data_IF_075509095714
#
_entry.id   IF_075509095714
#
_cell.length_a   1.000
_cell.length_b   1.000
_cell.length_c   1.000
_cell.angle_alpha   90.00
_cell.angle_beta   90.00
_cell.angle_gamma   90.00
#
_symmetry.space_group_name_H-M   'P 1'
#
loop_
_entity.id
_entity.type
_entity.pdbx_description
1 polymer ?
#
# COMPACT_ATOMS: atom_id res chain seq x y z
N UNK A 1 -9.70 6.84 5.55
CA UNK A 1 -10.81 6.94 6.37
C UNK A 1 -11.89 5.71 6.82
N UNK A 2 -12.21 5.40 8.35
CA UNK A 2 -12.73 4.55 8.39
C UNK A 2 -14.28 4.67 9.04
N UNK A 3 -15.41 3.92 9.16
CA UNK A 3 -16.51 4.13 10.07
C UNK A 3 -17.50 5.16 9.88
N UNK A 4 -18.28 5.69 10.71
CA UNK A 4 -18.95 6.62 10.78
C UNK A 4 -19.07 7.98 10.02
N UNK A 5 -17.53 8.21 9.87
CA UNK A 5 -16.63 9.45 8.88
C UNK A 5 -17.63 9.35 7.55
N UNK A 6 -17.50 7.96 6.99
CA UNK A 6 -17.41 7.24 5.63
C UNK A 6 -19.30 7.65 5.56
N UNK A 7 -19.74 6.98 6.31
CA UNK A 7 -20.91 6.83 6.22
C UNK A 7 -21.71 8.11 6.45
N UNK A 8 -21.32 9.78 7.15
CA UNK A 8 -21.57 10.79 6.96
C UNK A 8 -21.26 11.00 5.32
N UNK A 9 -19.75 10.93 5.28
CA UNK A 9 -19.71 11.73 3.62
C UNK A 9 -20.75 10.74 2.81
N UNK A 10 -21.07 9.26 2.41
CA UNK A 10 -21.82 9.01 1.88
C UNK A 10 -23.25 9.43 2.04
N UNK A 11 -23.83 10.31 3.06
CA UNK A 11 -24.96 11.03 3.36
C UNK A 11 -25.10 12.42 2.92
N UNK A 12 -23.29 13.29 2.59
CA UNK A 12 -23.37 14.45 2.63
C UNK A 12 -23.85 14.72 1.36
N UNK A 13 -24.07 13.88 0.41
CA UNK A 13 -24.49 14.65 -1.38
C UNK A 13 -25.50 14.01 -1.93
N UNK A 14 -26.21 14.37 -2.77
CA UNK A 14 -26.92 13.49 -4.09
C UNK A 14 -26.09 13.27 -5.30
N UNK A 15 -25.85 11.85 -5.71
CA UNK A 15 -25.59 11.80 -7.06
C UNK A 15 -24.33 10.98 -6.50
N UNK A 16 -24.30 9.86 -6.87
CA UNK A 16 -23.26 8.67 -6.78
C UNK A 16 -23.48 7.79 -8.05
N UNK A 17 -22.40 7.80 -8.49
CA UNK A 17 -21.99 6.14 -9.59
C UNK A 17 -21.10 5.64 -8.24
N UNK A 18 -21.56 4.12 -8.61
CA UNK A 18 -21.06 2.89 -8.00
C UNK A 18 -20.57 1.75 -9.36
N UNK A 19 -19.24 1.32 -9.06
CA UNK A 19 -18.70 0.71 -9.81
C UNK A 19 -18.31 -0.37 -9.30
N UNK A 20 -19.09 -1.63 -9.31
CA UNK A 20 -18.99 -3.31 -8.45
C UNK A 20 -17.86 -3.54 -9.54
N UNK A 21 -17.14 -4.28 -8.60
CA UNK A 21 -15.62 -4.85 -8.53
C UNK A 21 -15.21 -6.45 -9.28
N UNK A 22 -14.29 -7.03 -9.83
CA UNK A 22 -13.69 -7.61 -10.04
C UNK A 22 -11.88 -8.03 -8.92
N UNK A 23 -11.53 -8.57 -7.83
CA UNK A 23 -10.19 -7.99 -6.72
C UNK A 23 -9.64 -8.89 -6.69
N UNK A 24 -8.53 -9.06 -7.22
CA UNK A 24 -7.30 -10.16 -6.45
C UNK A 24 -6.14 -9.77 -5.25
N UNK A 25 -6.52 -8.04 -4.95
CA UNK A 25 -6.16 -7.37 -4.22
C UNK A 25 -6.60 -7.66 -2.65
N UNK A 26 -6.64 -7.79 -1.38
CA UNK A 26 -7.08 -7.26 -0.27
C UNK A 26 -8.28 -6.33 -0.58
N UNK A 27 -9.16 -6.74 -0.08
CA UNK A 27 -10.62 -6.03 -0.32
C UNK A 27 -10.94 -5.55 1.28
N UNK A 28 -11.28 -4.83 1.49
CA UNK A 28 -11.74 -3.77 2.46
C UNK A 28 -13.07 -4.52 3.20
N UNK A 29 -13.27 -5.17 4.44
CA UNK A 29 -14.25 -5.48 5.20
C UNK A 29 -15.48 -4.45 4.88
N UNK A 30 -15.26 -3.41 5.75
CA UNK A 30 -16.31 -1.84 5.95
C UNK A 30 -15.53 -1.52 5.03
N UNK A 31 -16.32 0.05 4.43
CA UNK A 31 -16.50 0.95 4.00
C UNK A 31 -15.32 1.84 4.34
N UNK A 32 -13.95 2.25 3.50
CA UNK A 32 -13.21 2.91 3.27
C UNK A 32 -13.21 4.33 2.43
N UNK A 33 -12.75 5.40 2.50
CA UNK A 33 -12.76 6.30 2.34
C UNK A 33 -11.29 6.62 2.06
N UNK A 34 -10.70 6.77 0.84
CA UNK A 34 -9.55 7.08 0.03
C UNK A 34 -9.79 8.52 -0.97
N UNK A 35 -8.69 9.51 -0.72
CA UNK A 35 -8.49 10.61 -1.61
C UNK A 35 -7.47 10.41 -2.63
N UNK A 36 -7.21 10.66 -3.81
CA UNK A 36 -6.69 10.21 -4.85
C UNK A 36 -6.54 11.30 -5.91
N UNK A 37 -5.39 11.79 -6.50
CA UNK A 37 -5.10 12.96 -7.18
C UNK A 37 -6.53 13.96 -7.10
N UNK A 38 -6.34 14.42 -5.69
CA UNK A 38 -7.80 15.03 -5.38
C UNK A 38 -9.34 15.15 -5.45
N UNK A 39 -9.22 13.89 -6.02
CA UNK A 39 -10.61 12.88 -6.07
C UNK A 39 -11.22 12.30 -5.01
N UNK A 40 -12.51 12.06 -4.20
CA UNK A 40 -12.80 11.39 -3.20
C UNK A 40 -13.29 10.14 -4.01
N UNK A 41 -12.75 8.61 -3.57
CA UNK A 41 -13.42 7.58 -4.10
C UNK A 41 -13.46 6.92 -2.55
N UNK A 42 -14.95 6.29 -2.91
CA UNK A 42 -14.96 5.09 -1.37
C UNK A 42 -15.02 3.69 -1.70
N UNK A 43 -14.16 2.75 -1.19
CA UNK A 43 -14.00 1.01 -1.42
C UNK A 43 -15.36 0.94 -0.68
N UNK A 44 -16.21 0.22 -0.96
CA UNK A 44 -17.14 -0.45 -0.54
C UNK A 44 -17.63 -1.73 0.34
N UNK A 45 -16.93 -1.59 1.41
CA UNK A 45 -16.65 -2.91 2.04
C UNK A 45 -17.89 -4.17 1.42
N UNK A 46 -17.11 -5.24 1.70
CA UNK A 46 -17.96 -6.63 1.78
C UNK A 46 -19.15 -6.80 2.61
N UNK A 47 -18.77 -6.16 4.29
CA UNK A 47 -19.21 -6.60 5.32
C UNK A 47 -19.80 -5.64 6.28
N UNK A 48 -20.68 -5.00 5.25
CA UNK A 48 -21.07 -3.12 5.88
C UNK A 48 -22.19 -3.19 6.51
N UNK A 49 -23.09 -4.22 6.52
CA UNK A 49 -24.00 -4.14 6.81
C UNK A 49 -24.58 -5.86 7.69
N UNK A 50 -25.76 -6.21 7.77
CA UNK A 50 -26.12 -7.46 8.38
C UNK A 50 -26.06 -8.79 7.56
N UNK A 51 -26.15 -7.98 5.59
CA UNK A 51 -26.09 -8.95 4.44
C UNK A 51 -24.60 -8.22 3.97
N UNK A 52 -23.89 -9.52 3.42
CA UNK A 52 -22.60 -9.18 2.86
C UNK A 52 -23.37 -8.48 1.69
N UNK A 53 -22.21 -7.48 0.86
CA UNK A 53 -22.36 -6.86 -0.47
C UNK A 53 -21.13 -7.42 -1.20
N UNK A 54 -21.29 -7.29 -2.59
CA UNK A 54 -20.34 -7.24 -3.20
C UNK A 54 -19.45 -5.94 -3.40
N UNK A 55 -17.82 -6.34 -3.76
CA UNK A 55 -17.20 -5.41 -3.83
C UNK A 55 -17.60 -4.01 -4.69
N UNK A 56 -17.34 -2.83 -4.56
CA UNK A 56 -17.52 -1.86 -5.50
C UNK A 56 -16.70 -0.57 -4.97
N UNK A 57 -16.83 0.30 -6.11
CA UNK A 57 -15.99 1.79 -5.80
C UNK A 57 -17.08 2.55 -5.86
N UNK A 58 -17.25 3.65 -5.28
CA UNK A 58 -18.70 4.82 -5.21
C UNK A 58 -17.63 5.91 -5.41
N UNK A 59 -17.89 6.77 -6.86
CA UNK A 59 -17.38 7.96 -6.44
C UNK A 59 -18.91 9.41 -6.61
N UNK A 60 -18.66 10.43 -6.26
CA UNK A 60 -19.58 11.38 -6.46
C UNK A 60 -19.96 11.79 -7.79
N UNK A 61 -21.01 11.76 -8.08
CA UNK A 61 -21.26 12.12 -10.05
C UNK A 61 -22.76 12.06 -10.19
N UNK A 62 -22.69 13.11 -10.50
CA UNK A 62 -24.37 13.33 -11.50
C UNK A 62 -24.68 12.70 -12.76
N UNK A 63 -26.13 12.17 -13.70
CA UNK A 63 -26.03 11.80 -14.48
C UNK A 63 -25.31 12.54 -15.66
N UNK A 64 -24.82 13.58 -15.73
CA UNK A 64 -24.12 14.38 -16.67
C UNK A 64 -23.06 13.88 -16.56
N UNK A 65 -21.94 13.52 -15.45
CA UNK A 65 -21.18 13.22 -15.66
C UNK A 65 -20.78 11.77 -14.91
N UNK A 66 -21.52 10.36 -15.52
CA UNK A 66 -20.94 9.22 -15.70
C UNK A 66 -19.61 8.56 -16.06
N UNK A 67 -19.34 9.03 -17.72
CA UNK A 67 -18.14 9.14 -18.45
C UNK A 67 -16.70 9.32 -17.66
N UNK A 68 -17.14 10.53 -16.87
CA UNK A 68 -16.15 11.30 -16.35
C UNK A 68 -15.65 10.35 -15.08
N UNK A 69 -16.50 9.95 -14.30
CA UNK A 69 -16.73 9.29 -12.93
C UNK A 69 -16.24 8.14 -13.55
N UNK A 70 -16.45 7.32 -14.29
CA UNK A 70 -15.97 6.21 -14.57
C UNK A 70 -14.99 6.05 -14.99
N UNK A 71 -14.34 7.10 -15.74
CA UNK A 71 -13.11 7.20 -16.14
C UNK A 71 -11.94 7.52 -14.98
N UNK A 72 -12.34 7.71 -13.96
CA UNK A 72 -11.53 8.24 -12.71
C UNK A 72 -11.58 6.69 -11.93
N UNK A 73 -12.57 6.00 -11.60
CA UNK A 73 -12.76 4.69 -11.49
C UNK A 73 -11.99 3.37 -12.14
N UNK A 74 -11.87 3.94 -13.77
CA UNK A 74 -10.67 2.96 -14.38
C UNK A 74 -9.41 3.15 -13.73
N UNK A 75 -8.81 4.84 -13.68
CA UNK A 75 -7.87 5.26 -13.22
C UNK A 75 -7.13 4.85 -11.91
N UNK A 76 -8.30 5.22 -10.88
CA UNK A 76 -8.10 4.23 -9.68
C UNK A 76 -7.84 2.84 -9.75
N UNK A 77 -8.52 2.32 -10.18
CA UNK A 77 -8.56 0.77 -10.39
C UNK A 77 -7.12 0.25 -10.53
N UNK A 78 -6.92 0.69 -11.80
CA UNK A 78 -5.67 0.29 -12.29
C UNK A 78 -4.16 0.81 -11.61
N UNK A 79 -4.25 1.88 -10.93
CA UNK A 79 -3.18 1.57 -9.98
C UNK A 79 -3.01 1.04 -8.68
N UNK A 80 -4.20 1.14 -8.18
CA UNK A 80 -4.68 0.60 -7.31
C UNK A 80 -4.09 -1.02 -7.40
N UNK A 81 -4.58 -1.41 -8.22
CA UNK A 81 -4.23 -2.92 -8.64
C UNK A 81 -2.41 -3.35 -8.87
N UNK A 82 -1.95 -2.44 -9.64
CA UNK A 82 -0.49 -2.09 -9.36
C UNK A 82 0.01 -1.95 -8.37
N UNK A 83 -0.19 -1.09 -7.29
CA UNK A 83 0.23 -0.84 -6.26
C UNK A 83 0.25 -1.94 -5.05
N UNK A 84 -0.74 -2.68 -5.27
CA UNK A 84 -1.07 -3.64 -3.93
C UNK A 84 -0.82 -4.98 -5.11
N UNK A 85 0.22 -5.15 -5.84
CA UNK A 85 0.08 -6.45 -6.70
C UNK A 85 -0.72 -7.43 -7.53
N UNK A 86 -1.50 -6.71 -7.78
CA UNK A 86 -3.05 -7.22 -8.40
C UNK A 86 -3.59 -7.16 -9.33
N UNK A 87 -4.88 -6.98 -9.25
CA UNK A 87 -5.81 -6.40 -10.03
C UNK A 87 -7.13 -5.85 -9.67
N UNK A 88 -7.58 -4.60 -9.64
CA UNK A 88 -9.12 -4.42 -9.46
C UNK A 88 -10.02 -4.07 -10.91
N UNK A 89 -10.95 -4.98 -11.57
CA UNK A 89 -11.11 -4.25 -12.33
C UNK A 89 -13.02 -4.78 -12.75
N UNK A 90 -13.40 -3.50 -13.40
CA UNK A 90 -14.81 -3.14 -12.79
C UNK A 90 -15.60 -3.71 -14.07
N UNK A 91 -16.70 -4.42 -13.31
CA UNK A 91 -17.60 -5.21 -14.24
C UNK A 91 -19.01 -4.65 -14.24
N UNK A 92 -19.73 -4.27 -13.71
CA UNK A 92 -20.66 -3.70 -13.59
C UNK A 92 -21.05 -2.25 -13.14
N UNK A 93 -21.61 -1.33 -13.17
CA UNK A 93 -21.64 0.08 -12.86
C UNK A 93 -23.35 0.18 -12.80
N UNK A 94 -23.60 1.53 -11.51
CA UNK A 94 -24.94 1.95 -11.47
C UNK A 94 -24.90 2.87 -10.93
N UNK A 95 -25.72 4.03 -10.98
CA UNK A 95 -26.15 4.92 -11.04
C UNK A 95 -27.24 5.74 -10.25
N UNK A 96 -26.86 6.59 -8.97
CA UNK A 96 -28.09 6.68 -8.60
C UNK A 96 -28.17 8.54 -7.43
N UNK A 97 -29.10 8.29 -7.17
CA UNK A 97 -29.07 9.90 -6.38
C UNK A 97 -28.93 9.24 -5.01
N UNK A 98 -28.77 8.50 -4.55
CA UNK A 98 -28.15 7.20 -3.39
C UNK A 98 -27.29 6.99 -3.56
N UNK A 99 -25.93 6.42 -2.52
CA UNK A 99 -25.20 5.35 -2.65
C UNK A 99 -25.68 3.96 -3.26
N UNK A 100 -25.99 3.39 -3.95
CA UNK A 100 -26.40 1.53 -4.59
C UNK A 100 -24.96 1.09 -3.82
N UNK A 101 -25.66 -0.36 -3.35
CA UNK A 101 -24.62 -1.43 -3.63
C UNK A 101 -24.86 -2.45 -4.09
N UNK A 102 -23.91 -3.05 -4.74
CA UNK A 102 -24.74 -4.40 -5.25
C UNK A 102 -24.59 -5.66 -4.52
N UNK A 103 -25.70 -6.37 -5.07
CA UNK A 103 -26.15 -7.96 -3.86
C UNK A 103 -24.81 -9.14 -4.00
N UNK A 104 -23.95 -9.59 -2.84
CA UNK A 104 -23.01 -10.31 -2.95
C UNK A 104 -23.57 -11.54 -4.17
N UNK A 105 -24.60 -12.22 -4.33
CA UNK A 105 -24.46 -13.15 -5.26
C UNK A 105 -24.19 -12.48 -6.59
N UNK A 106 -24.01 -11.52 -6.71
CA UNK A 106 -23.08 -11.04 -8.42
C UNK A 106 -21.79 -12.03 -9.22
N UNK A 107 -21.70 -12.95 -9.57
CA UNK A 107 -20.87 -13.74 -9.70
C UNK A 107 -19.70 -13.11 -10.01
N UNK A 108 -19.85 -11.95 -11.24
CA UNK A 108 -18.76 -11.14 -11.14
C UNK A 108 -17.98 -9.92 -10.64
N UNK A 109 -18.99 -10.07 -9.69
CA UNK A 109 -17.95 -9.17 -8.28
C UNK A 109 -17.83 -10.04 -7.29
N UNK A 110 -16.16 -9.60 -7.17
CA UNK A 110 -15.61 -10.50 -6.11
C UNK A 110 -14.25 -10.47 -5.43
N UNK A 111 -13.78 -10.24 -4.77
CA UNK A 111 -12.67 -10.53 -3.85
C UNK A 111 -11.98 -11.66 -3.64
N UNK A 112 -10.86 -12.22 -3.89
CA UNK A 112 -10.06 -12.88 -4.07
C UNK A 112 -9.57 -13.69 -2.41
N UNK A 113 -9.18 -12.48 -1.75
CA UNK A 113 -8.85 -12.19 -0.86
C UNK A 113 -9.43 -11.56 0.14
N UNK A 114 -9.75 -11.65 1.31
CA UNK A 114 -10.48 -11.09 1.93
C UNK A 114 -8.87 -10.21 3.24
N UNK A 115 -9.85 -9.30 4.11
CA UNK A 115 -8.93 -8.82 4.97
C UNK A 115 -9.17 -8.88 6.05
N UNK A 116 -8.21 -9.42 7.13
CA UNK A 116 -8.73 -9.43 8.86
C UNK A 116 -8.84 -8.29 9.12
N UNK A 117 -9.74 -8.32 10.24
CA UNK A 117 -10.07 -6.51 10.81
C UNK A 117 -11.00 -5.94 10.43
N UNK A 118 -11.16 -4.96 10.92
CA UNK A 118 -12.53 -3.93 10.50
C UNK A 118 -11.92 -2.80 9.60
N UNK A 119 -10.79 -2.30 10.19
CA UNK A 119 -9.76 -1.28 9.68
C UNK A 119 -7.91 -1.79 9.13
N UNK A 120 -8.19 -2.21 8.16
CA UNK A 120 -6.74 -3.33 7.98
C UNK A 120 -6.59 -2.71 6.40
N UNK A 121 -7.66 -1.98 5.55
CA UNK A 121 -7.44 -1.88 4.07
C UNK A 121 -6.27 -0.07 4.33
N UNK A 122 -5.27 -0.10 3.77
CA UNK A 122 -4.22 0.30 3.48
C UNK A 122 -3.86 0.22 1.81
N UNK A 123 -3.76 1.73 1.89
CA UNK A 123 -3.03 1.94 0.12
C UNK A 123 -2.46 3.97 0.59
N UNK A 124 -1.97 3.98 1.54
CA UNK A 124 -1.27 5.26 1.61
C UNK A 124 -0.24 5.65 0.73
N UNK A 125 -0.08 6.53 0.22
CA UNK A 125 1.45 6.76 -0.37
C UNK A 125 1.51 6.30 -1.97
N UNK A 126 0.40 5.59 -2.51
CA UNK A 126 -0.11 5.33 -3.50
C UNK A 126 0.51 6.62 -5.01
N UNK A 127 0.90 6.10 -5.70
CA UNK A 127 1.95 6.93 -6.72
C UNK A 127 0.90 7.93 -7.52
N UNK A 128 0.94 9.20 -7.72
CA UNK A 128 -0.02 9.57 -8.46
C UNK A 128 0.36 9.81 -9.97
N UNK A 129 -0.33 9.42 -10.88
CA UNK A 129 -0.12 8.76 -12.25
C UNK A 129 -0.37 9.88 -13.26
N UNK A 130 0.01 11.04 -13.75
CA UNK A 130 0.02 12.15 -14.42
C UNK A 130 0.03 12.08 -15.61
N UNK A 131 1.20 11.51 -16.20
CA UNK A 131 1.20 10.76 -17.68
C UNK A 131 0.56 9.69 -18.45
N UNK A 132 -0.18 10.16 -19.40
CA UNK A 132 -1.27 9.37 -19.47
C UNK A 132 -0.61 7.82 -20.73
N UNK A 133 0.77 7.86 -20.76
CA UNK A 133 1.25 6.70 -21.15
C UNK A 133 1.82 5.95 -20.40
N UNK A 134 1.91 6.13 -18.90
CA UNK A 134 2.37 5.52 -17.74
C UNK A 134 0.79 5.05 -17.52
N UNK A 135 -0.49 6.28 -17.00
CA UNK A 135 -1.96 5.37 -17.13
C UNK A 135 -2.09 4.51 -18.43
N UNK A 136 -2.33 4.18 -19.69
CA UNK A 136 -2.04 3.38 -20.54
C UNK A 136 -1.86 1.95 -20.14
N UNK A 137 -0.21 1.83 -19.85
CA UNK A 137 0.64 0.38 -19.72
C UNK A 137 -0.16 0.47 -18.20
N UNK A 138 -0.50 1.01 -17.42
CA UNK A 138 -1.36 0.45 -15.79
C UNK A 138 -3.41 -0.14 -16.58
N UNK A 139 -3.51 -0.04 -16.98
CA UNK A 139 -4.58 -0.60 -17.65
C UNK A 139 -4.33 -1.52 -18.47
N UNK A 140 -3.62 -2.00 -19.38
CA UNK A 140 -3.41 -2.95 -19.82
C UNK A 140 -2.59 -3.85 -18.85
N UNK A 141 -2.00 -3.80 -17.88
CA UNK A 141 -1.76 -4.60 -16.96
C UNK A 141 -2.89 -5.25 -16.16
N UNK A 142 -3.48 -4.16 -15.22
CA UNK A 142 -4.78 -4.59 -15.27
C UNK A 142 -5.66 -5.11 -15.96
N UNK A 143 -5.78 -5.39 -17.44
CA UNK A 143 -6.59 -6.17 -18.04
C UNK A 143 -5.71 -7.65 -18.40
N UNK A 144 -4.54 -7.19 -18.63
CA UNK A 144 -3.74 -8.87 -18.68
C UNK A 144 -3.99 -9.61 -17.51
N UNK A 145 -3.82 -8.83 -16.41
CA UNK A 145 -3.68 -9.51 -14.53
C UNK A 145 -5.14 -10.18 -14.64
N UNK A 146 -6.33 -9.56 -15.19
CA UNK A 146 -7.16 -9.96 -15.18
C UNK A 146 -7.85 -11.20 -15.85
N UNK A 147 -7.37 -11.35 -17.33
CA UNK A 147 -7.51 -11.83 -18.56
C UNK A 147 -6.67 -13.36 -17.97
N UNK A 148 -5.46 -13.23 -16.72
CA UNK A 148 -4.86 -14.73 -16.72
C UNK A 148 -5.41 -15.74 -16.18
N UNK A 149 -6.72 -15.68 -15.83
CA UNK A 149 -7.47 -16.73 -15.12
C UNK A 149 -8.86 -17.03 -16.53
N UNK A 150 -8.86 -16.23 -17.53
CA UNK A 150 -9.95 -16.36 -18.70
C UNK A 150 -9.43 -16.79 -19.77
N UNK A 151 -7.90 -16.43 -20.23
CA UNK A 151 -7.81 -16.21 -21.51
C UNK A 151 -6.01 -16.30 -22.36
N UNK A 152 -5.33 -16.95 -21.84
CA UNK A 152 -3.86 -16.99 -21.82
C UNK A 152 -3.63 -15.91 -23.34
N UNK A 153 -4.26 -16.11 -24.61
CA UNK A 153 -3.51 -15.11 -25.50
C UNK A 153 -3.88 -13.80 -25.36
N UNK A 154 -5.16 -13.26 -24.52
CA UNK A 154 -5.83 -12.21 -24.60
C UNK A 154 -5.17 -11.47 -23.39
N UNK A 155 -4.89 -12.26 -22.48
CA UNK A 155 -3.99 -12.08 -21.44
C UNK A 155 -2.54 -11.62 -21.90
N UNK A 156 -2.09 -12.32 -22.62
CA UNK A 156 -0.52 -12.51 -23.08
C UNK A 156 -0.31 -10.98 -24.34
N UNK A 157 -1.40 -10.45 -25.20
CA UNK A 157 -1.50 -9.71 -25.80
C UNK A 157 -1.80 -8.28 -24.95
N UNK A 158 -2.60 -8.16 -23.64
CA UNK A 158 -2.43 -7.21 -22.85
C UNK A 158 -1.21 -6.86 -21.63
N UNK A 159 -0.37 -8.03 -21.60
CA UNK A 159 0.90 -8.03 -21.15
C UNK A 159 1.86 -6.83 -21.86
N UNK A 160 1.88 -7.20 -23.44
CA UNK A 160 2.51 -7.31 -24.52
C UNK A 160 2.19 -5.51 -24.65
N UNK A 161 0.78 -5.29 -25.02
CA UNK A 161 0.54 -3.64 -25.26
C UNK A 161 0.95 -2.85 -24.03
N UNK A 162 1.47 -3.15 -22.93
CA UNK A 162 2.05 -2.30 -21.68
C UNK A 162 3.50 -2.31 -22.18
N UNK A 163 3.91 -2.58 -23.23
CA UNK A 163 5.27 -2.20 -23.11
C UNK A 163 4.91 -1.53 -25.37
N UNK A 164 4.60 -2.44 -26.15
CA UNK A 164 3.99 -1.88 -27.20
C UNK A 164 3.54 -0.40 -27.37
N UNK A 165 2.51 0.07 -26.80
CA UNK A 165 1.82 1.54 -26.55
C UNK A 165 3.05 2.10 -26.22
N UNK A 166 4.06 2.15 -25.66
CA UNK A 166 5.12 2.89 -24.97
C UNK A 166 5.73 3.62 -26.45
N UNK A 167 5.87 3.01 -27.56
CA UNK A 167 6.88 2.41 -28.79
C UNK A 167 6.35 2.98 -30.03
N UNK A 168 6.95 4.46 -30.96
CA UNK A 168 6.21 4.19 -31.91
C UNK A 168 6.87 3.54 -33.30
N UNK A 169 8.19 2.91 -33.00
CA UNK A 169 8.60 2.00 -34.21
C UNK A 169 8.78 0.43 -33.71
N UNK A 170 8.85 0.07 -34.36
CA UNK A 170 8.76 -1.88 -34.04
C UNK A 170 10.47 -1.99 -33.63
N UNK A 171 11.23 -1.52 -34.43
CA UNK A 171 12.79 -1.92 -34.11
C UNK A 171 13.03 -1.37 -33.09
N UNK A 172 12.80 -0.27 -32.01
CA UNK A 172 12.96 0.01 -31.01
C UNK A 172 12.98 -0.77 -29.73
N UNK A 173 11.50 -1.48 -30.24
CA UNK A 173 10.69 -2.65 -29.09
C UNK A 173 11.23 -3.74 -29.54
N UNK A 174 11.51 -4.11 -30.41
CA UNK A 174 12.48 -5.51 -30.32
C UNK A 174 14.37 -5.20 -30.17
N UNK A 175 14.70 -3.69 -29.95
CA UNK A 175 15.77 -3.86 -29.13
C UNK A 175 15.74 -3.59 -27.93
N UNK A 176 14.93 -3.59 -27.35
CA UNK A 176 14.43 -3.44 -25.90
C UNK A 176 14.11 -4.30 -25.25
N UNK A 177 12.84 -5.56 -26.22
CA UNK A 177 13.54 -7.29 -26.06
C UNK A 177 14.28 -7.55 -25.62
N UNK A 178 14.93 -7.74 -26.32
CA UNK A 178 16.84 -7.94 -26.52
C UNK A 178 17.46 -7.88 -25.56
N UNK A 179 17.52 -6.47 -24.96
CA UNK A 179 18.28 -6.12 -23.44
C UNK A 179 17.93 -6.65 -22.31
N UNK A 180 16.32 -6.96 -22.03
CA UNK A 180 15.65 -7.28 -21.00
C UNK A 180 15.22 -8.62 -20.98
N UNK A 181 15.39 -9.51 -21.39
CA UNK A 181 14.93 -10.76 -21.47
C UNK A 181 16.11 -11.20 -20.44
N UNK A 182 16.95 -10.98 -20.38
CA UNK A 182 18.17 -11.39 -19.47
C UNK A 182 17.96 -11.08 -18.39
N UNK A 183 17.67 -10.14 -18.08
CA UNK A 183 17.00 -9.79 -16.55
C UNK A 183 16.36 -10.65 -15.87
N UNK A 184 15.63 -11.39 -16.68
CA UNK A 184 14.22 -11.80 -15.94
C UNK A 184 14.71 -13.03 -14.81
N UNK A 185 13.90 -13.83 -14.30
CA UNK A 185 14.60 -14.57 -12.78
C UNK A 185 13.47 -15.24 -12.59
N UNK A 186 13.51 -16.27 -11.54
CA UNK A 186 12.38 -17.70 -11.29
C UNK A 186 11.84 -18.38 -12.56
N UNK A 187 10.45 -18.51 -12.49
CA UNK A 187 9.89 -19.03 -13.91
C UNK A 187 10.10 -18.49 -14.90
N UNK A 188 10.37 -17.42 -14.88
CA UNK A 188 10.18 -16.06 -16.01
C UNK A 188 12.02 -16.12 -16.61
N UNK A 189 12.98 -16.21 -15.93
CA UNK A 189 14.34 -17.13 -16.47
C UNK A 189 14.20 -18.03 -16.90
N UNK A 190 13.60 -19.45 -16.20
CA UNK A 190 13.82 -20.72 -16.54
C UNK A 190 12.88 -20.86 -18.29
N UNK A 191 11.99 -19.83 -18.37
CA UNK A 191 11.46 -20.01 -20.08
C UNK A 191 12.36 -19.55 -20.83
N UNK A 192 13.30 -18.59 -20.56
CA UNK A 192 14.13 -17.79 -21.35
C UNK A 192 14.98 -19.21 -21.44
N UNK A 193 15.49 -19.51 -20.35
CA UNK A 193 16.85 -20.75 -20.69
C UNK A 193 16.10 -21.80 -21.42
N UNK A 194 14.64 -22.65 -21.75
CA UNK A 194 14.40 -23.26 -22.25
C UNK A 194 14.45 -22.59 -23.82
N UNK A 195 13.51 -21.75 -23.52
CA UNK A 195 13.56 -21.12 -25.29
C UNK A 195 15.49 -21.01 -26.12
N UNK A 196 15.99 -20.71 -25.31
CA UNK A 196 16.98 -20.68 -26.11
C UNK A 196 17.82 -22.04 -25.79
N UNK A 197 17.55 -23.00 -25.49
CA UNK A 197 18.47 -24.05 -25.71
C UNK A 197 17.28 -25.27 -27.10
N UNK A 198 16.32 -24.27 -26.70
CA UNK A 198 15.44 -24.77 -28.04
C UNK A 198 16.04 -24.20 -29.25
N UNK A 199 17.16 -23.53 -29.31
CA UNK A 199 17.74 -22.49 -30.40
C UNK A 199 16.97 -21.81 -31.06
N UNK A 200 15.91 -20.89 -29.86
CA UNK A 200 15.37 -19.64 -30.51
C UNK A 200 15.76 -18.10 -29.96
N UNK A 201 15.62 -17.37 -31.13
CA UNK A 201 15.95 -15.89 -30.77
C UNK A 201 14.71 -15.54 -29.72
N UNK A 202 14.97 -15.44 -28.60
CA UNK A 202 13.89 -15.03 -27.68
C UNK A 202 13.15 -13.88 -27.54
N UNK A 203 13.93 -12.89 -27.83
CA UNK A 203 13.71 -11.21 -28.45
C UNK A 203 12.69 -11.20 -29.32
N UNK A 204 12.95 -12.01 -30.41
CA UNK A 204 12.28 -11.83 -31.69
C UNK A 204 11.28 -13.06 -31.97
N UNK A 205 10.94 -14.06 -30.95
CA UNK A 205 10.29 -15.40 -30.79
C UNK A 205 9.36 -13.94 -30.08
N UNK A 206 9.31 -14.02 -28.91
CA UNK A 206 8.18 -12.70 -28.27
C UNK A 206 7.56 -11.64 -29.09
N UNK A 207 8.09 -10.89 -29.98
CA UNK A 207 7.87 -10.04 -30.76
C UNK A 207 6.91 -10.87 -32.13
N UNK A 208 6.85 -11.76 -32.38
CA UNK A 208 6.67 -12.29 -33.45
C UNK A 208 5.50 -13.17 -32.69
N UNK A 209 5.14 -13.61 -31.23
CA UNK A 209 4.18 -14.59 -31.08
C UNK A 209 3.17 -13.31 -30.53
N UNK A 210 3.94 -11.85 -29.85
CA UNK A 210 2.85 -11.17 -29.58
C UNK A 210 1.96 -10.05 -30.48
N UNK A 211 2.61 -10.45 -31.87
CA UNK A 211 1.65 -9.87 -33.03
C UNK A 211 0.80 -10.78 -33.32
N UNK A 212 1.23 -12.28 -33.26
CA UNK A 212 0.29 -13.32 -33.82
C UNK A 212 -0.60 -13.76 -32.83
N UNK A 213 -0.37 -13.00 -31.65
CA UNK A 213 -1.32 -13.73 -30.63
C UNK A 213 -2.66 -13.97 -30.75
N UNK A 214 -3.31 -12.81 -31.29
CA UNK A 214 -4.72 -13.01 -31.21
C UNK A 214 -5.06 -11.54 -32.35
N UNK A 215 -4.16 -10.67 -32.38
CA UNK A 215 -4.73 -9.65 -33.14
C UNK A 215 -4.29 -9.53 -34.60
N UNK A 216 -3.37 -10.24 -35.40
CA UNK A 216 -2.73 -10.15 -36.60
C UNK A 216 -3.07 -11.17 -37.35
N UNK A 217 -4.36 -11.56 -37.77
CA UNK A 217 -4.91 -13.15 -38.33
C UNK A 217 -5.40 -13.07 -39.59
N UNK A 218 -4.28 -12.52 -40.26
CA UNK A 218 -3.65 -12.22 -41.72
C UNK A 218 -3.66 -13.93 -42.27
N UNK A 219 -4.54 -14.22 -43.19
CA UNK A 219 -4.82 -15.29 -43.97
C UNK A 219 -3.55 -15.13 -44.39
N UNK A 220 -2.41 -16.73 -44.30
CA UNK A 220 -1.11 -17.29 -44.67
C UNK A 220 -0.38 -16.51 -43.87
N UNK A 221 -0.50 -15.79 -42.78
CA UNK A 221 0.59 -15.68 -41.65
C UNK A 221 0.20 -16.99 -40.45
N UNK A 222 1.54 -16.90 -39.66
CA UNK A 222 1.49 -17.95 -38.42
C UNK A 222 0.33 -17.29 -37.45
N UNK A 223 -0.76 -17.51 -37.47
CA UNK A 223 -1.70 -17.09 -36.61
C UNK A 223 -2.18 -18.05 -35.27
N UNK A 224 -2.17 -17.74 -34.23
CA UNK A 224 -2.42 -18.44 -33.27
C UNK A 224 -3.96 -19.09 -33.69
N UNK A 225 -3.73 -20.50 -33.47
CA UNK A 225 -5.05 -21.38 -33.60
C UNK A 225 -5.22 -21.92 -32.32
N UNK A 226 -6.80 -20.96 -32.00
CA UNK A 226 -7.28 -21.57 -30.80
C UNK A 226 -7.76 -23.08 -30.67
N UNK A 227 -7.72 -24.35 -31.84
CA UNK A 227 -8.26 -25.22 -32.39
C UNK A 227 -7.09 -25.78 -32.13
N UNK A 228 -5.69 -25.82 -32.12
CA UNK A 228 -4.66 -26.01 -32.13
C UNK A 228 -4.28 -26.41 -30.65
N UNK A 229 -4.00 -27.44 -30.28
CA UNK A 229 -3.71 -27.48 -28.51
C UNK A 229 -2.26 -27.11 -28.10
N UNK A 230 -1.38 -27.59 -29.29
CA UNK A 230 0.11 -26.80 -29.02
C UNK A 230 0.20 -25.51 -29.24
N UNK A 231 -0.37 -24.32 -30.16
CA UNK A 231 -0.52 -23.64 -29.90
C UNK A 231 -0.72 -22.56 -28.96
N UNK A 232 -2.05 -22.81 -27.78
CA UNK A 232 -2.64 -22.74 -26.64
C UNK A 232 -1.28 -23.10 -25.80
N UNK A 233 -0.78 -23.98 -25.42
CA UNK A 233 0.30 -24.54 -24.51
C UNK A 233 1.62 -23.57 -24.65
N UNK A 234 1.63 -23.49 -25.97
CA UNK A 234 2.78 -22.82 -26.22
C UNK A 234 2.51 -20.93 -25.63
N UNK A 235 2.04 -20.42 -25.93
CA UNK A 235 1.58 -19.20 -25.65
C UNK A 235 0.80 -19.16 -24.27
N UNK A 236 0.47 -20.11 -23.11
CA UNK A 236 0.23 -20.65 -21.50
C UNK A 236 1.64 -20.70 -21.25
N UNK A 237 2.77 -21.34 -21.91
CA UNK A 237 3.62 -21.18 -21.21
C UNK A 237 4.64 -19.74 -21.33
N UNK A 238 4.76 -18.85 -22.73
CA UNK A 238 5.42 -17.92 -22.85
C UNK A 238 4.72 -16.63 -21.73
N UNK A 239 3.43 -17.01 -21.62
CA UNK A 239 2.68 -15.59 -20.47
C UNK A 239 3.35 -15.52 -19.25
N UNK A 240 4.02 -16.41 -18.88
CA UNK A 240 4.94 -16.18 -17.42
C UNK A 240 6.20 -15.03 -17.77
N UNK A 241 6.92 -15.09 -19.26
CA UNK A 241 7.76 -14.44 -19.12
C UNK A 241 7.09 -13.23 -19.69
N UNK A 242 6.23 -12.79 -20.66
CA UNK A 242 5.35 -11.68 -21.14
C UNK A 242 5.01 -10.81 -19.75
N UNK A 243 4.46 -11.50 -18.82
CA UNK A 243 4.17 -10.93 -17.68
C UNK A 243 5.50 -10.26 -16.75
N UNK A 244 5.93 -10.90 -16.53
CA UNK A 244 7.27 -10.49 -16.12
C UNK A 244 8.08 -9.24 -16.64
N UNK A 245 7.94 -9.06 -17.79
CA UNK A 245 8.70 -8.32 -18.84
C UNK A 245 7.36 -6.87 -18.82
N UNK A 246 6.47 -6.98 -18.95
CA UNK A 246 5.36 -6.40 -18.29
C UNK A 246 5.90 -5.71 -17.27
N UNK A 247 6.14 -6.30 -15.91
CA UNK A 247 6.08 -5.93 -14.73
C UNK A 247 7.47 -5.32 -14.68
N UNK A 248 8.46 -5.66 -15.54
CA UNK A 248 9.55 -4.77 -14.92
C UNK A 248 9.44 -3.75 -15.61
N UNK A 249 9.16 -3.22 -17.14
CA UNK A 249 8.76 -2.16 -17.82
C UNK A 249 8.47 -1.48 -16.56
N UNK A 250 7.35 -1.43 -16.20
CA UNK A 250 6.58 -0.24 -15.73
C UNK A 250 7.36 -0.20 -14.04
N UNK A 251 8.05 -1.15 -13.60
CA UNK A 251 8.76 -1.13 -12.33
C UNK A 251 10.19 -0.07 -12.46
N UNK A 252 10.91 -0.79 -13.81
CA UNK A 252 12.04 0.19 -13.50
C UNK A 252 12.40 0.90 -15.04
N UNK A 253 11.05 1.36 -16.18
CA UNK A 253 11.23 2.20 -16.86
C UNK A 253 10.44 3.49 -17.05
N UNK A 254 9.44 2.62 -16.38
CA UNK A 254 7.98 3.52 -16.10
C UNK A 254 8.31 4.33 -14.72
N UNK A 255 9.19 3.69 -13.38
CA UNK A 255 9.16 3.74 -12.11
C UNK A 255 7.95 4.35 -11.79
N UNK A 256 7.14 3.37 -11.72
CA UNK A 256 6.16 3.24 -10.92
C UNK A 256 6.29 2.25 -9.53
N UNK A 257 6.48 2.70 -8.36
CA UNK A 257 6.63 1.29 -7.58
C UNK A 257 5.40 0.51 -6.86
N UNK A 258 5.63 0.15 -6.40
CA UNK A 258 4.44 -1.20 -5.55
C UNK A 258 4.57 -0.82 -4.14
N UNK A 259 3.65 -0.92 -3.28
CA UNK A 259 3.27 -0.60 -2.33
C UNK A 259 5.05 -1.37 -1.45
N UNK A 260 5.19 -2.48 -1.49
CA UNK A 260 6.74 -3.21 -0.92
C UNK A 260 7.65 -2.46 -1.36
N UNK A 261 7.58 -2.20 -2.47
CA UNK A 261 8.96 -0.83 -3.29
C UNK A 261 9.03 0.29 -2.25
N UNK A 262 8.00 0.70 -2.43
CA UNK A 262 7.76 2.26 -1.68
C UNK A 262 8.10 1.69 0.36
N UNK A 263 7.69 1.07 0.70
CA UNK A 263 7.81 0.50 1.38
C UNK A 263 9.32 0.43 2.31
N UNK A 264 10.48 -0.23 1.64
CA UNK A 264 11.69 0.02 1.46
C UNK A 264 12.39 1.01 1.06
N UNK A 265 12.33 2.04 -0.06
CA UNK A 265 13.11 2.97 -0.71
C UNK A 265 12.35 4.03 -0.53
N UNK A 266 11.32 4.65 0.49
CA UNK A 266 10.95 5.71 0.67
C UNK A 266 11.36 6.39 1.87
N UNK A 267 11.76 7.82 1.33
CA UNK A 267 12.30 8.40 2.82
C UNK A 267 11.14 8.89 3.75
N UNK A 268 10.40 8.33 4.63
CA UNK A 268 9.73 8.86 5.63
C UNK A 268 9.82 9.75 6.05
N UNK A 269 10.88 10.42 6.74
CA UNK A 269 11.12 11.68 7.61
C UNK A 269 11.16 12.78 6.49
N UNK A 270 10.99 12.35 5.71
CA UNK A 270 10.69 13.97 4.43
C UNK A 270 9.99 15.34 5.26
N UNK A 271 9.04 14.72 5.56
CA UNK A 271 7.49 15.86 5.72
C UNK A 271 8.26 16.43 6.89
N UNK A 272 9.51 15.70 7.12
CA UNK A 272 10.31 16.29 8.75
C UNK A 272 11.69 17.11 8.88
N UNK A 273 11.86 16.67 7.51
CA UNK A 273 13.69 17.90 7.09
C UNK A 273 13.16 19.28 7.27
N UNK A 274 12.03 20.24 6.98
CA UNK A 274 11.99 21.67 7.16
C UNK A 274 11.94 22.01 8.75
N UNK A 275 12.08 21.08 9.68
CA UNK A 275 11.87 21.05 11.24
C UNK A 275 13.21 21.23 11.34
N UNK A 276 14.72 20.99 10.37
CA UNK A 276 15.98 20.55 11.15
C UNK A 276 16.19 21.35 10.28
N UNK A 277 17.63 22.36 10.85
CA UNK A 277 18.73 22.96 10.34
C UNK A 277 18.67 22.62 9.39
N UNK A 278 19.29 23.02 8.13
CA UNK A 278 19.81 22.56 6.95
C UNK A 278 21.20 22.04 6.84
N UNK A 279 22.29 22.64 7.36
CA UNK A 279 23.40 22.20 7.74
C UNK A 279 23.58 21.11 8.62
N UNK A 280 22.52 20.38 9.87
CA UNK A 280 22.75 19.64 10.45
C UNK A 280 22.58 18.47 9.60
N UNK A 281 21.30 18.93 9.14
CA UNK A 281 20.54 17.48 8.00
C UNK A 281 21.37 16.95 6.97
N UNK A 282 22.04 17.92 6.30
CA UNK A 282 23.20 17.60 5.79
C UNK A 282 24.20 16.92 6.06
N UNK A 283 24.90 17.07 7.29
CA UNK A 283 25.48 16.06 7.94
C UNK A 283 24.68 14.95 8.32
N UNK A 284 23.92 14.74 8.75
CA UNK A 284 23.42 13.60 9.61
C UNK A 284 23.03 12.68 7.82
N UNK A 285 22.45 13.39 6.68
CA UNK A 285 22.40 12.72 5.45
C UNK A 285 23.69 11.93 4.89
N UNK A 286 25.05 12.57 5.49
CA UNK A 286 26.21 12.40 5.02
C UNK A 286 26.44 11.19 6.25
N UNK A 287 25.89 10.56 7.04
CA UNK A 287 26.39 9.73 8.10
C UNK A 287 27.11 10.16 9.10
N UNK A 288 27.27 11.75 9.55
CA UNK A 288 27.65 12.29 10.39
C UNK A 288 27.18 12.69 11.80
N UNK A 289 27.96 13.48 12.77
CA UNK A 289 27.08 13.96 13.83
C UNK A 289 26.91 15.32 14.05
N UNK A 290 25.96 15.86 13.51
CA UNK A 290 26.14 17.74 14.26
C UNK A 290 26.16 17.98 15.41
N UNK A 291 26.86 19.21 15.22
CA UNK A 291 27.22 20.14 16.67
C UNK A 291 25.71 20.47 16.93
N UNK A 292 26.04 20.72 17.77
CA UNK A 292 24.78 21.83 18.40
C UNK A 292 23.22 21.25 18.45
N UNK A 293 22.58 21.95 18.74
CA UNK A 293 21.13 21.84 18.93
C UNK A 293 20.46 22.13 16.79
N UNK A 294 19.53 21.40 16.53
CA UNK A 294 19.54 20.99 15.58
C UNK A 294 17.50 20.85 15.18
N UNK A 295 16.67 21.52 15.80
CA UNK A 295 15.42 21.71 15.97
C UNK A 295 14.77 20.66 16.12
N UNK A 296 14.77 19.54 16.58
CA UNK A 296 13.75 18.67 17.30
C UNK A 296 13.39 18.69 18.13
N UNK A 297 14.80 18.99 18.97
CA UNK A 297 14.38 19.11 20.81
C UNK A 297 13.69 19.95 21.39
N UNK A 298 12.44 19.98 22.03
CA UNK A 298 11.22 20.14 22.56
C UNK A 298 9.71 19.90 21.73
N UNK A 299 10.04 19.68 20.30
CA UNK A 299 9.04 19.56 19.44
C UNK A 299 7.56 18.97 20.37
N UNK A 300 6.36 19.63 19.96
CA UNK A 300 5.46 18.58 20.65
C UNK A 300 4.90 17.71 19.56
N UNK A 301 4.59 16.38 19.92
CA UNK A 301 4.55 15.55 18.96
C UNK A 301 3.40 14.57 19.67
N UNK A 302 2.42 14.07 18.42
CA UNK A 302 1.62 12.95 19.10
C UNK A 302 1.86 11.73 18.46
N UNK A 303 1.69 10.29 19.40
CA UNK A 303 1.74 9.00 19.33
C UNK A 303 0.02 8.22 18.40
N UNK A 304 0.41 8.02 17.34
CA UNK A 304 -0.75 7.54 17.12
C UNK A 304 -0.66 5.82 16.91
N UNK A 305 -1.35 4.95 17.01
CA UNK A 305 -1.56 3.64 16.35
C UNK A 305 -2.71 3.79 14.77
N UNK A 306 -2.03 3.61 13.65
CA UNK A 306 -2.87 3.23 12.28
C UNK A 306 -3.38 2.21 12.64
N UNK A 307 -4.65 2.19 12.44
CA UNK A 307 -5.65 2.95 11.65
C UNK A 307 -6.21 3.23 13.38
N UNK A 308 -6.36 3.32 14.27
CA UNK A 308 -6.74 3.59 15.65
C UNK A 308 -7.11 4.91 15.98
N UNK A 309 -8.25 5.28 16.55
CA UNK A 309 -8.58 6.60 17.10
C UNK A 309 -7.56 6.99 18.22
N UNK A 310 -6.51 8.39 18.18
CA UNK A 310 -6.13 8.73 18.52
C UNK A 310 -6.25 8.47 20.22
N UNK A 311 -4.99 8.20 21.32
CA UNK A 311 -5.25 8.08 22.55
C UNK A 311 -4.78 9.71 23.03
N UNK A 312 -6.08 10.14 24.01
CA UNK A 312 -5.57 11.32 24.48
C UNK A 312 -4.44 11.76 25.53
N UNK A 313 -3.88 10.45 26.29
CA UNK A 313 -2.49 11.27 26.80
C UNK A 313 -1.48 10.79 25.61
N UNK A 314 -1.66 10.49 24.80
CA UNK A 314 -0.47 10.38 23.79
C UNK A 314 -0.79 11.01 22.81
N UNK A 315 -1.76 12.20 22.87
CA UNK A 315 -1.90 13.44 21.69
C UNK A 315 -1.02 14.69 21.95
N UNK A 316 -0.49 14.45 23.16
CA UNK A 316 0.85 15.95 23.28
C UNK A 316 2.07 15.31 23.96
N UNK A 317 3.01 14.90 23.06
CA UNK A 317 4.33 14.39 23.85
C UNK A 317 5.33 15.66 23.83
N UNK A 318 6.35 15.39 24.71
CA UNK A 318 7.33 16.27 24.23
C UNK A 318 8.94 15.82 23.96
N UNK A 319 8.71 15.73 22.87
CA UNK A 319 10.54 15.41 22.09
C UNK A 319 11.65 15.60 22.86
N UNK A 320 12.50 14.65 22.93
CA UNK A 320 13.61 15.18 23.74
C UNK A 320 15.01 14.36 22.76
N UNK A 321 16.20 14.84 22.66
CA UNK A 321 17.02 14.27 21.78
C UNK A 321 17.86 13.84 23.15
N UNK A 322 18.41 12.51 22.87
CA UNK A 322 18.64 11.68 24.01
C UNK A 322 20.54 11.88 23.14
N UNK A 323 20.33 10.75 21.97
CA UNK A 323 22.17 11.04 21.72
C UNK A 323 21.94 10.98 19.67
N UNK A 324 23.05 11.28 19.31
CA UNK A 324 23.29 11.60 18.42
C UNK A 324 24.46 10.83 17.38
N UNK A 325 24.36 9.46 17.05
CA UNK A 325 25.37 8.97 16.42
C UNK A 325 25.20 8.32 14.65
N UNK A 326 26.08 8.57 14.47
CA UNK A 326 26.27 8.53 12.80
C UNK A 326 24.72 8.20 11.82
N UNK A 327 24.48 9.76 11.62
CA UNK A 327 23.41 10.46 10.45
C UNK A 327 22.04 9.73 11.37
N UNK A 328 22.11 9.40 12.76
CA UNK A 328 20.78 8.96 13.49
C UNK A 328 20.98 9.50 14.46
N UNK A 329 19.72 10.22 14.92
CA UNK A 329 19.00 10.33 16.18
C UNK A 329 18.43 9.95 16.89
N UNK A 330 18.60 9.85 18.55
CA UNK A 330 17.75 8.77 19.52
C UNK A 330 16.89 9.85 19.59
N UNK A 331 15.56 9.68 19.60
CA UNK A 331 14.75 10.53 20.97
C UNK A 331 13.92 10.03 22.16
N UNK A 332 13.77 10.74 22.59
CA UNK A 332 12.49 10.22 23.35
C UNK A 332 11.38 11.21 23.82
N UNK A 333 10.11 10.48 23.61
CA UNK A 333 8.90 11.68 23.63
C UNK A 333 8.26 11.04 25.09
N UNK A 334 8.38 12.02 25.87
CA UNK A 334 7.17 12.35 26.97
C UNK A 334 5.94 12.88 27.11
N UNK A 335 4.83 12.09 27.81
CA UNK A 335 3.73 13.04 27.75
C UNK A 335 3.74 14.09 29.35
N UNK A 336 2.72 14.63 28.96
CA UNK A 336 2.96 16.13 29.86
C UNK A 336 2.59 15.60 31.51
N UNK A 337 2.67 14.71 31.89
CA UNK A 337 2.56 14.16 33.34
C UNK A 337 4.26 13.42 33.73
N UNK A 338 4.63 13.29 32.83
CA UNK A 338 6.19 12.54 32.63
C UNK A 338 5.81 11.71 33.42
N UNK A 339 4.79 10.71 33.66
CA UNK A 339 4.44 8.96 33.45
C UNK A 339 4.73 7.92 32.46
N UNK A 340 5.02 8.23 30.97
CA UNK A 340 5.31 7.57 29.95
C UNK A 340 6.25 8.04 29.13
N UNK A 341 7.32 7.47 28.73
CA UNK A 341 8.58 7.69 28.04
C UNK A 341 8.36 6.41 26.78
N UNK A 342 8.21 7.39 25.23
CA UNK A 342 8.78 6.56 23.93
C UNK A 342 9.96 6.68 23.13
N UNK A 343 10.98 5.47 23.09
CA UNK A 343 12.09 6.06 22.53
C UNK A 343 12.25 5.42 21.02
N UNK A 344 12.36 6.12 20.08
CA UNK A 344 13.10 6.43 18.88
C UNK A 344 14.35 6.88 18.40
N UNK A 345 14.51 5.95 17.06
CA UNK A 345 15.71 6.52 16.25
C UNK A 345 15.19 6.88 15.09
N UNK A 346 15.58 7.70 14.90
CA UNK A 346 15.33 8.58 13.35
C UNK A 346 17.11 8.67 13.15
N UNK A 347 16.78 7.25 11.71
CA UNK A 347 17.56 7.46 10.82
C UNK A 347 17.77 8.31 9.84
N UNK A 348 18.72 9.23 9.53
CA UNK A 348 18.44 9.97 8.25
C UNK A 348 19.24 9.67 6.93
N UNK A 349 20.02 8.50 6.82
CA UNK A 349 20.64 7.77 5.98
C UNK A 349 19.59 7.79 5.32
N UNK A 350 18.77 6.32 5.99
CA UNK A 350 17.61 5.67 5.25
C UNK A 350 16.36 6.24 5.38
N UNK A 351 16.37 7.70 5.73
CA UNK A 351 14.71 7.71 5.63
C UNK A 351 13.76 7.52 6.51
N UNK A 352 14.32 6.51 7.80
CA UNK A 352 13.40 5.88 8.96
C UNK A 352 13.21 6.00 9.66
N UNK A 353 12.09 5.88 10.55
CA UNK A 353 11.84 5.82 11.88
C UNK A 353 11.68 4.47 12.74
N UNK A 354 12.39 3.98 13.71
CA UNK A 354 12.80 2.88 14.13
C UNK A 354 11.86 2.94 15.78
N UNK A 355 10.91 2.23 16.07
CA UNK A 355 10.47 2.13 17.53
C UNK A 355 11.28 1.34 18.52
N UNK A 356 11.66 1.57 19.82
CA UNK A 356 12.42 1.31 20.72
C UNK A 356 11.69 0.26 21.87
N UNK A 357 10.70 -0.24 21.65
CA UNK A 357 10.25 -0.71 22.39
C UNK A 357 10.43 -1.17 24.15
N UNK A 358 11.65 -1.71 24.26
CA UNK A 358 12.41 -2.11 25.02
C UNK A 358 13.29 -1.07 25.99
N UNK A 359 13.55 0.34 25.10
CA UNK A 359 13.90 1.46 25.99
C UNK A 359 12.67 2.52 26.13
N UNK A 360 11.25 1.95 25.31
CA UNK A 360 10.34 2.74 26.22
C UNK A 360 9.66 2.27 27.61
N UNK A 361 9.04 2.89 28.57
CA UNK A 361 8.77 2.62 29.91
C UNK A 361 7.27 3.74 30.30
N UNK A 362 6.81 3.00 31.30
CA UNK A 362 5.79 3.78 32.35
C UNK A 362 7.28 4.39 33.61
N UNK A 363 7.01 5.92 33.79
CA UNK A 363 8.17 6.29 34.36
C UNK A 363 7.33 6.12 35.92
N UNK A 364 8.19 5.96 37.03
CA UNK A 364 7.52 5.97 38.61
C UNK A 364 8.76 6.91 39.67
N UNK A 365 8.21 7.96 40.26
CA UNK A 365 8.85 8.51 41.33
C UNK A 365 7.97 8.96 42.10
N UNK A 366 8.48 9.90 43.04
CA UNK A 366 7.46 10.40 44.55
C UNK A 366 7.23 11.07 43.81
N UNK A 367 7.26 12.35 42.68
CA UNK A 367 6.60 13.26 41.89
C UNK A 367 5.59 13.05 40.83
N UNK A 368 5.79 12.22 40.49
CA UNK A 368 5.02 11.66 38.79
C UNK A 368 4.63 10.18 39.01
N UNK A 369 3.70 9.94 39.38
CA UNK A 369 3.16 8.29 39.66
C UNK A 369 1.79 8.26 38.50
N UNK A 370 2.10 6.99 37.95
CA UNK A 370 1.40 6.82 36.52
C UNK A 370 -0.01 6.86 37.14
N UNK A 371 -1.62 6.62 36.38
CA UNK A 371 -2.64 6.44 36.94
C UNK A 371 -3.19 5.05 35.97
N UNK A 372 -4.33 4.72 36.02
CA UNK A 372 -5.06 3.47 35.36
C UNK A 372 -4.58 3.46 33.54
N UNK A 373 -4.94 5.10 33.26
CA UNK A 373 -5.26 5.48 32.05
C UNK A 373 -3.93 5.41 31.03
N UNK A 374 -2.77 6.11 31.89
CA UNK A 374 -1.23 6.22 31.27
C UNK A 374 -0.83 4.36 31.23
N UNK A 375 -0.93 3.43 31.91
CA UNK A 375 -0.89 2.47 32.20
C UNK A 375 -1.40 1.62 30.74
N UNK A 376 -2.68 2.10 30.26
CA UNK A 376 -3.29 1.00 29.70
C UNK A 376 -2.93 1.71 27.89
N UNK A 377 -2.81 3.43 27.72
CA UNK A 377 -2.56 3.66 26.89
C UNK A 377 -1.10 3.23 26.58
N UNK A 378 0.02 3.22 27.31
CA UNK A 378 1.28 2.61 27.39
C UNK A 378 1.29 1.34 27.00
N UNK A 379 0.52 -0.12 27.46
CA UNK A 379 0.45 -1.46 27.29
C UNK A 379 -0.25 -1.31 26.14
N UNK A 380 -1.52 -0.38 25.49
CA UNK A 380 -1.86 -0.51 24.23
C UNK A 380 -0.77 -0.44 23.05
N UNK A 381 0.03 0.41 23.09
CA UNK A 381 0.92 0.58 22.07
C UNK A 381 1.85 -0.15 22.04
N UNK A 382 2.52 -0.62 23.40
CA UNK A 382 3.72 -2.05 23.46
C UNK A 382 3.08 -3.20 22.96
N UNK A 383 1.86 -3.59 23.09
CA UNK A 383 1.39 -4.95 22.52
C UNK A 383 0.57 -4.86 21.48
N UNK A 384 -0.27 -3.41 21.03
CA UNK A 384 -0.48 -3.61 19.36
C UNK A 384 1.15 -3.24 18.75
N UNK A 385 1.66 -2.49 19.02
CA UNK A 385 3.33 -2.81 17.92
C UNK A 385 3.72 -4.38 18.12
N UNK A 386 4.01 -4.71 18.66
CA UNK A 386 4.24 -6.34 18.79
C UNK A 386 2.93 -7.27 17.72
N UNK A 387 1.80 -6.45 18.05
CA UNK A 387 0.98 -7.48 17.16
C UNK A 387 0.78 -6.63 15.49
N UNK A 388 2.12 -6.07 15.07
CA UNK A 388 2.01 -5.52 13.33
C UNK A 388 1.85 -4.09 13.77
N UNK A 389 0.74 -3.62 14.38
CA UNK A 389 0.19 -1.83 14.18
C UNK A 389 1.21 -1.00 13.88
N UNK A 390 1.03 -0.01 13.06
CA UNK A 390 1.84 0.69 12.58
C UNK A 390 1.88 2.07 13.53
N UNK A 391 2.97 2.37 14.49
CA UNK A 391 3.07 3.71 14.59
C UNK A 391 3.36 4.65 13.93
N UNK A 392 2.35 6.39 13.90
CA UNK A 392 2.32 7.24 13.23
C UNK A 392 2.65 7.91 14.32
N UNK A 393 3.97 9.15 13.70
CA UNK A 393 4.59 9.80 14.44
C UNK A 393 3.47 11.45 14.24
N UNK A 394 3.13 12.39 14.71
CA UNK A 394 2.50 13.55 14.06
C UNK A 394 2.93 14.68 14.69
N UNK A 395 2.92 15.39 13.70
CA UNK A 395 3.65 16.92 14.00
C UNK A 395 2.35 18.21 13.59
N UNK A 396 2.16 18.98 14.40
CA UNK A 396 0.65 19.80 13.84
C UNK A 396 1.08 20.56 12.17
N UNK A 397 0.25 20.44 11.65
CA UNK A 397 0.38 21.17 10.07
C UNK A 397 1.89 20.41 9.46
N UNK A 398 2.32 18.94 9.82
CA UNK A 398 2.96 18.55 8.71
C UNK A 398 2.26 17.31 8.12
N UNK A 399 2.39 16.29 7.43
CA UNK A 399 2.21 15.00 7.17
C UNK A 399 2.92 14.10 8.58
N UNK A 400 2.28 13.14 8.89
CA UNK A 400 2.01 12.21 9.35
C UNK A 400 3.56 11.12 8.84
N UNK A 401 4.52 10.79 9.94
CA UNK A 401 5.26 9.99 9.78
C UNK A 401 5.35 8.47 10.36
N UNK A 402 4.89 7.78 9.75
CA UNK A 402 5.25 6.02 9.81
C UNK A 402 6.40 5.55 10.01
N UNK A 403 6.31 4.62 10.84
CA UNK A 403 7.70 4.40 11.68
C UNK A 403 7.53 2.59 11.62
N UNK A 404 8.80 2.43 11.52
CA UNK A 404 8.90 0.89 10.69
C UNK A 404 7.78 -0.33 11.73
N UNK A 405 7.81 -1.23 11.34
CA UNK A 405 7.04 -2.25 11.86
C UNK A 405 7.87 -2.93 12.46
N UNK A 406 7.31 -3.14 13.68
CA UNK A 406 8.23 -4.19 14.42
C UNK A 406 7.60 -5.97 14.20
N UNK A 407 8.80 -6.41 13.57
CA UNK A 407 8.57 -7.87 13.37
C UNK A 407 9.20 -8.42 14.85
N UNK A 408 8.49 -8.81 15.49
CA UNK A 408 8.91 -10.03 16.74
C UNK A 408 9.52 -11.29 16.37
N UNK A 409 10.96 -11.28 17.06
CA UNK A 409 11.62 -12.69 16.59
C UNK A 409 11.37 -13.84 18.04
N UNK A 410 10.62 -14.79 17.65
CA UNK A 410 10.79 -15.95 19.13
C UNK A 410 9.62 -15.64 19.82
N UNK A 411 8.41 -14.80 19.49
CA UNK A 411 7.75 -14.26 20.76
C UNK A 411 6.32 -14.70 19.74
N UNK A 412 5.28 -15.43 20.64
CA UNK A 412 4.04 -15.77 20.34
C UNK A 412 3.36 -14.39 20.93
N UNK A 413 2.88 -13.55 20.02
CA UNK A 413 2.20 -12.45 20.11
C UNK A 413 0.61 -12.55 21.01
N UNK A 414 0.61 -12.30 22.29
CA UNK A 414 -0.90 -12.56 23.04
C UNK A 414 -1.95 -11.52 22.43
N UNK A 415 -3.16 -11.61 22.83
CA UNK A 415 -4.23 -11.08 22.31
C UNK A 415 -3.70 -9.49 22.71
N UNK A 416 -3.63 -8.02 22.22
CA UNK A 416 -3.23 -6.92 22.82
C UNK A 416 -4.35 -6.73 23.66
N UNK A 417 -6.04 -6.93 24.05
CA UNK A 417 -6.97 -6.40 24.75
C UNK A 417 -6.91 -7.01 25.46
N UNK A 418 -6.84 -8.57 25.81
CA UNK A 418 -6.46 -8.85 26.94
C UNK A 418 -5.09 -8.72 27.94
N UNK A 419 -4.11 -8.21 27.16
CA UNK A 419 -2.60 -8.53 28.22
C UNK A 419 -2.57 -7.06 28.65
N UNK A 420 -3.63 -6.03 27.81
CA UNK A 420 -3.87 -4.84 28.20
C UNK A 420 -4.83 -4.75 29.72
N UNK A 421 -5.96 -5.51 29.58
CA UNK A 421 -6.35 -5.65 30.63
C UNK A 421 -5.87 -6.23 32.08
N UNK A 422 -5.29 -7.07 31.54
CA UNK A 422 -4.16 -7.74 32.93
C UNK A 422 -3.32 -7.37 33.35
N UNK A 423 -2.85 -6.06 32.61
CA UNK A 423 -1.46 -4.90 33.18
C UNK A 423 -2.11 -4.21 33.91
N UNK A 424 -3.42 -3.41 33.23
CA UNK A 424 -4.54 -2.52 34.51
C UNK A 424 -5.21 -3.44 35.62
N UNK A 425 -5.49 -4.41 35.45
CA UNK A 425 -6.07 -5.32 36.30
C UNK A 425 -4.40 -5.29 37.70
N UNK A 426 -3.22 -5.69 36.94
CA UNK A 426 -1.74 -5.92 37.89
C UNK A 426 -1.83 -4.58 38.55
N UNK A 427 -1.62 -3.52 37.78
CA UNK A 427 -1.62 -1.93 38.31
C UNK A 427 -2.54 -1.87 39.86
N UNK A 428 -3.61 -1.90 39.74
CA UNK A 428 -5.09 -1.95 40.68
C UNK A 428 -4.47 -2.93 42.05
N UNK A 429 -4.41 -3.87 41.76
CA UNK A 429 -3.59 -4.52 42.85
C UNK A 429 -2.72 -4.22 43.56
N UNK A 430 -1.87 -4.00 43.00
CA UNK A 430 -0.47 -3.30 43.55
C UNK A 430 -0.79 -2.32 44.35
N UNK A 431 -1.58 -1.13 43.78
CA UNK A 431 -2.00 0.05 44.38
C UNK A 431 -2.80 0.13 45.35
N UNK A 432 -3.80 -1.23 45.49
CA UNK A 432 -4.34 -1.68 46.67
C UNK A 432 -3.45 -2.12 47.80
N UNK A 433 -2.36 -2.56 47.53
CA UNK A 433 -1.71 -3.42 48.66
C UNK A 433 -0.72 -2.97 49.12
N UNK A 434 -0.16 -1.16 48.81
CA UNK A 434 -0.10 -0.07 49.60
C UNK A 434 -0.66 0.72 50.65
N UNK A 435 0.08 0.15 52.07
CA UNK A 435 -0.93 0.96 52.80
C UNK A 435 -0.64 2.35 52.86
N UNK A 436 -1.34 3.40 53.28
CA UNK A 436 -1.00 4.71 53.73
C UNK A 436 0.04 4.87 54.78
#
# INVERSE_FOLDING_TARGET
MFGEEVKRKLRSRIGWLSAAVASSIPWPKKDVWIRYAEDDFILRGTENGQQPTAPAVTVPGTSQQIEEGLAKVYRLTSVLGWFLNGYVDVVETIQGSHPMGFGAQMRQAYSEVGQFGDRSFDCNHMPIIESENVRIALAFWREGQRLTRVHDSYAFLSYFKVIESQYQQGADRADWFARHVDLMTGEAGARVAQLRADGMDVGRHLYDSGRNAVAHASFGGGIVDPDIPADRRRIAADLVLMRELARHYIASDLKVPTARELYRTRNRIEPWEPLIDERALAVFKAGGTPEGEFGLDGLVVALNLWPDSPMPGLSRLIMRVDAVHEGAARVLLFNDRMTMVFAFVIDFRKGQIHTQLDNSGLLQNDEHRPIEEDVREFYTVFHRVIGNAVVELRIEGREPVDCEVVIPVNILPRNPEEAVAEAVEAFRRANAQKPE
#
